data_IF_428263574857
#
_entry.id   IF_428263574857
#
_cell.length_a   1.000
_cell.length_b   1.000
_cell.length_c   1.000
_cell.angle_alpha   90.00
_cell.angle_beta   90.00
_cell.angle_gamma   90.00
#
_symmetry.space_group_name_H-M   'P 1'
#
loop_
_entity.id
_entity.type
_entity.pdbx_description
1 polymer ?
#
# COMPACT_ATOMS: atom_id res chain seq x y z
N UNK A 1 -13.62 54.06 32.42
CA UNK A 1 -13.75 53.64 32.07
C UNK A 1 -13.35 52.44 31.08
N UNK A 2 -13.70 52.08 31.42
CA UNK A 2 -13.23 51.04 30.87
C UNK A 2 -13.37 50.43 30.20
N UNK A 3 -13.37 50.24 30.04
CA UNK A 3 -12.85 48.75 29.22
C UNK A 3 -12.69 48.13 28.75
N UNK A 4 -12.94 47.46 28.66
CA UNK A 4 -12.61 46.57 28.24
C UNK A 4 -12.63 45.60 27.76
N UNK A 5 -12.98 45.46 27.69
CA UNK A 5 -12.57 44.37 26.69
C UNK A 5 -11.99 43.44 26.34
N UNK A 6 -11.82 42.88 26.17
CA UNK A 6 -11.62 42.43 25.55
C UNK A 6 -11.71 41.34 25.03
N UNK A 7 -11.31 40.81 24.76
CA UNK A 7 -11.44 39.49 24.51
C UNK A 7 -11.10 39.16 23.42
N UNK A 8 -11.74 38.55 23.35
CA UNK A 8 -11.23 37.59 23.11
C UNK A 8 -10.96 36.43 22.41
N UNK A 9 -11.11 36.13 22.24
CA UNK A 9 -11.27 35.28 22.28
C UNK A 9 -10.84 34.43 21.22
N UNK A 10 -10.74 34.17 21.31
CA UNK A 10 -10.47 33.20 20.25
C UNK A 10 -10.40 32.13 20.14
N UNK A 11 -10.39 31.63 19.73
CA UNK A 11 -10.76 30.64 19.32
C UNK A 11 -10.54 29.86 18.85
N UNK A 12 -10.54 29.21 18.45
CA UNK A 12 -10.50 28.63 17.73
C UNK A 12 -10.04 27.64 17.28
N UNK A 13 -10.02 27.19 17.39
CA UNK A 13 -9.37 26.65 17.07
C UNK A 13 -9.40 25.13 16.48
N UNK A 14 -9.40 25.02 16.62
CA UNK A 14 -9.58 24.64 16.70
C UNK A 14 -9.72 23.13 15.54
N UNK A 15 -9.75 22.96 15.49
CA UNK A 15 -9.65 21.93 14.96
C UNK A 15 -9.23 21.23 14.59
N UNK A 16 -9.48 21.17 13.85
CA UNK A 16 -8.75 20.52 12.91
C UNK A 16 -7.93 19.29 13.23
N UNK A 17 -7.77 18.63 13.31
CA UNK A 17 -7.30 17.83 13.46
C UNK A 17 -7.58 16.50 12.68
N UNK A 18 -8.72 16.24 12.29
CA UNK A 18 -9.10 15.06 12.20
C UNK A 18 -8.30 14.57 10.83
N UNK A 19 -7.95 15.68 9.80
CA UNK A 19 -7.24 16.02 8.76
C UNK A 19 -5.91 15.09 8.68
N UNK A 20 -5.61 14.92 9.67
CA UNK A 20 -4.15 14.29 9.45
C UNK A 20 -4.11 12.82 9.91
N UNK A 21 -4.58 12.27 10.44
CA UNK A 21 -4.87 10.75 10.18
C UNK A 21 -4.73 10.26 8.64
N UNK A 22 -5.77 10.92 7.74
CA UNK A 22 -5.56 10.32 6.66
C UNK A 22 -4.35 10.54 6.14
N UNK A 23 -3.57 11.43 6.44
CA UNK A 23 -2.14 11.37 5.83
C UNK A 23 -1.33 10.77 6.20
N UNK A 24 -1.47 9.67 7.02
CA UNK A 24 -0.31 8.83 7.39
C UNK A 24 -0.83 7.55 6.28
N UNK A 25 0.73 7.50 6.03
CA UNK A 25 0.93 6.47 4.90
C UNK A 25 0.14 4.96 5.77
N UNK A 26 -0.30 3.72 4.43
CA UNK A 26 -0.33 2.67 4.98
C UNK A 26 1.00 1.82 4.71
N UNK A 27 1.13 0.76 5.89
CA UNK A 27 2.85 0.00 5.82
C UNK A 27 2.13 -0.92 4.99
N UNK A 28 2.79 -1.19 3.93
CA UNK A 28 3.37 -2.42 3.14
C UNK A 28 4.48 -3.70 3.30
N UNK A 29 3.78 -4.51 3.65
CA UNK A 29 4.74 -5.89 4.11
C UNK A 29 4.80 -6.60 2.42
N UNK A 30 5.54 -6.51 1.89
CA UNK A 30 6.54 -7.73 1.12
C UNK A 30 7.56 -8.21 1.61
N UNK A 31 7.37 -9.68 0.69
CA UNK A 31 7.69 -11.08 1.12
C UNK A 31 8.62 -11.31 -0.40
N UNK A 32 10.19 -10.91 -0.68
CA UNK A 32 10.82 -11.19 -1.53
C UNK A 32 11.02 -12.60 -1.91
N UNK A 33 11.03 -13.23 -2.91
CA UNK A 33 11.52 -14.80 -3.38
C UNK A 33 12.47 -15.07 -4.47
N UNK A 34 13.57 -15.57 -4.08
CA UNK A 34 14.40 -15.85 -5.21
C UNK A 34 14.95 -17.73 -4.78
N UNK A 35 13.96 -18.50 -5.95
CA UNK A 35 14.65 -19.75 -5.05
C UNK A 35 14.42 -20.06 -3.73
N UNK A 36 15.48 -20.95 -2.68
CA UNK A 36 14.82 -21.30 -1.63
C UNK A 36 15.37 -20.13 -0.79
N UNK A 37 15.79 -18.68 -1.30
CA UNK A 37 16.03 -18.00 -0.76
C UNK A 37 14.71 -16.47 -0.37
N UNK A 38 14.45 -16.15 0.71
CA UNK A 38 13.68 -15.27 1.08
C UNK A 38 13.99 -13.71 1.88
N UNK A 39 13.48 -12.53 1.71
CA UNK A 39 13.05 -12.02 2.79
C UNK A 39 11.78 -10.72 3.12
N UNK A 40 11.97 -10.36 3.40
CA UNK A 40 10.69 -9.39 4.26
C UNK A 40 10.97 -8.56 4.58
N UNK A 41 10.00 -7.58 4.10
CA UNK A 41 10.12 -5.67 4.47
C UNK A 41 8.48 -5.34 4.90
N UNK A 42 8.87 -3.87 5.80
CA UNK A 42 7.72 -3.26 6.15
C UNK A 42 8.00 -2.06 6.31
N UNK A 43 7.36 -1.23 5.23
CA UNK A 43 7.80 0.39 4.99
C UNK A 43 6.46 1.00 4.96
N UNK A 44 6.59 2.44 5.02
CA UNK A 44 5.22 2.65 4.83
C UNK A 44 5.20 3.13 3.26
N UNK A 45 4.06 3.22 3.05
CA UNK A 45 3.80 3.73 1.10
C UNK A 45 3.86 5.55 1.06
N UNK A 46 4.74 5.88 1.19
CA UNK A 46 5.04 7.12 1.50
C UNK A 46 6.00 7.89 0.54
N UNK A 47 6.21 7.27 -0.89
CA UNK A 47 6.85 7.44 -2.06
C UNK A 47 7.80 7.77 -1.78
N UNK A 48 8.69 7.43 -0.34
CA UNK A 48 10.34 7.45 -0.51
C UNK A 48 10.81 5.73 -1.32
N UNK A 49 12.29 5.89 -1.53
CA UNK A 49 12.75 4.85 -1.86
C UNK A 49 13.36 4.14 -0.47
N UNK A 50 12.90 2.56 -0.28
CA UNK A 50 13.63 1.99 0.81
C UNK A 50 14.50 1.30 0.22
N UNK A 51 15.41 1.31 0.60
CA UNK A 51 16.45 0.11 -0.08
C UNK A 51 16.40 -1.01 0.39
N UNK A 52 16.51 -2.48 -0.05
CA UNK A 52 16.27 -3.79 0.36
C UNK A 52 17.92 -4.21 1.02
N UNK A 53 18.96 -3.78 0.60
CA UNK A 53 20.03 -4.36 1.25
C UNK A 53 20.28 -5.84 1.33
N UNK A 54 19.68 -6.43 -0.18
CA UNK A 54 19.79 -7.85 -0.24
C UNK A 54 19.54 -8.28 -1.39
N UNK A 55 20.92 -8.97 -1.96
CA UNK A 55 20.98 -8.89 -3.32
C UNK A 55 20.36 -10.26 -4.21
N UNK A 56 19.93 -11.49 -3.63
CA UNK A 56 19.19 -12.58 -4.06
C UNK A 56 18.54 -12.26 -5.42
N UNK A 57 18.58 -12.91 -6.13
CA UNK A 57 17.80 -12.78 -7.10
C UNK A 57 16.42 -13.04 -7.13
N UNK A 58 15.73 -12.06 -7.22
CA UNK A 58 14.21 -12.05 -6.73
C UNK A 58 13.30 -12.63 -7.73
N UNK A 59 12.31 -13.30 -7.96
CA UNK A 59 11.69 -13.71 -9.28
C UNK A 59 10.45 -13.28 -8.67
N UNK A 60 9.74 -13.54 -7.39
CA UNK A 60 8.65 -13.27 -7.21
C UNK A 60 8.38 -12.91 -5.74
N UNK A 61 7.05 -11.71 -5.95
CA UNK A 61 7.12 -10.64 -4.43
C UNK A 61 5.92 -11.32 -3.81
N UNK A 62 5.60 -11.42 -2.30
CA UNK A 62 4.00 -11.27 -2.13
C UNK A 62 3.90 -9.95 -1.44
N UNK A 63 2.63 -9.75 -2.27
CA UNK A 63 2.21 -8.45 -1.06
C UNK A 63 0.32 -8.81 -0.73
N UNK A 64 0.71 -9.27 0.51
CA UNK A 64 -0.71 -9.68 0.81
C UNK A 64 -1.73 -8.71 1.37
N UNK A 65 -1.25 -7.11 2.14
CA UNK A 65 -1.87 -6.04 1.89
C UNK A 65 -1.78 -5.20 1.48
N UNK A 66 -1.33 -4.90 0.01
CA UNK A 66 -0.68 -3.92 -0.60
C UNK A 66 -0.99 -4.05 -2.10
N UNK A 67 -1.53 -3.34 -3.04
CA UNK A 67 -1.75 -3.35 -4.28
C UNK A 67 -0.86 -3.38 -5.10
N UNK A 68 0.17 -3.58 -5.15
CA UNK A 68 1.56 -3.25 -5.44
C UNK A 68 2.43 -2.99 -6.99
N UNK A 69 1.33 -3.77 -7.99
CA UNK A 69 2.01 -3.51 -9.33
C UNK A 69 1.59 -1.87 -9.30
N UNK A 70 0.11 -1.39 -9.24
CA UNK A 70 0.17 -0.41 -9.42
C UNK A 70 0.66 0.71 -9.29
N UNK A 71 0.57 0.55 -7.35
CA UNK A 71 1.31 1.20 -6.54
C UNK A 71 2.67 1.41 -6.01
N UNK A 72 3.32 0.47 -6.36
CA UNK A 72 4.70 0.32 -6.19
C UNK A 72 5.63 0.23 -6.94
N UNK A 73 6.72 1.02 -7.03
CA UNK A 73 7.93 1.23 -8.25
C UNK A 73 9.53 -0.17 -7.41
N UNK A 74 9.06 -0.94 -8.14
CA UNK A 74 10.70 -1.69 -7.63
C UNK A 74 12.09 -1.66 -8.81
N UNK A 75 13.04 -1.20 -7.95
CA UNK A 75 14.58 -0.76 -8.81
C UNK A 75 14.99 -2.14 -8.98
N UNK A 76 15.38 -2.54 -9.75
CA UNK A 76 16.60 -3.18 -10.63
C UNK A 76 17.44 -2.58 -11.32
N UNK A 77 18.34 -3.87 -11.20
CA UNK A 77 19.97 -3.18 -11.99
C UNK A 77 19.62 -3.02 -13.65
N UNK A 78 18.83 -3.99 -14.02
CA UNK A 78 18.21 -4.48 -14.94
C UNK A 78 17.19 -4.18 -15.66
N UNK A 79 16.64 -4.31 -16.75
CA UNK A 79 15.57 -3.99 -17.60
C UNK A 79 14.44 -5.41 -16.95
N UNK A 80 12.97 -5.27 -16.96
CA UNK A 80 12.18 -6.32 -16.10
C UNK A 80 11.23 -6.01 -16.86
N UNK A 81 10.02 -7.22 -16.72
CA UNK A 81 9.00 -7.13 -16.72
C UNK A 81 8.06 -7.49 -15.79
N UNK A 82 6.71 -7.14 -15.07
CA UNK A 82 6.49 -7.49 -13.66
C UNK A 82 4.82 -7.71 -14.66
N UNK A 83 4.61 -8.97 -13.80
CA UNK A 83 3.43 -9.51 -13.68
C UNK A 83 2.52 -9.51 -12.91
N UNK A 84 1.55 -9.81 -12.29
CA UNK A 84 0.55 -9.92 -11.22
C UNK A 84 0.30 -11.49 -11.42
N UNK A 85 0.46 -12.16 -10.32
CA UNK A 85 -0.59 -12.90 -9.45
C UNK A 85 -0.93 -13.23 -8.76
N UNK A 86 -1.31 -14.33 -8.45
CA UNK A 86 -2.45 -14.75 -7.53
C UNK A 86 -2.30 -16.24 -6.47
N UNK A 87 -1.65 -16.31 -5.05
CA UNK A 87 -1.17 -17.56 -4.68
C UNK A 87 -2.23 -18.03 -4.89
N UNK A 88 -2.50 -19.97 -4.55
CA UNK A 88 -3.44 -20.92 -4.17
C UNK A 88 -4.45 -20.30 -2.66
N UNK A 89 -3.61 -19.55 -2.12
CA UNK A 89 -4.37 -18.77 -1.06
C UNK A 89 -5.02 -17.76 -1.04
N UNK A 90 -4.77 -17.30 -2.07
CA UNK A 90 -5.05 -15.78 -2.78
C UNK A 90 -4.37 -14.59 -2.39
N UNK A 91 -3.14 -14.92 -1.93
CA UNK A 91 -2.21 -13.36 -1.65
C UNK A 91 -1.69 -13.16 -3.23
N UNK A 92 -2.11 -11.64 -3.45
CA UNK A 92 -0.88 -10.92 -4.29
C UNK A 92 0.45 -11.55 -4.44
N UNK A 93 0.85 -11.19 -5.84
CA UNK A 93 1.66 -11.84 -6.50
C UNK A 93 2.20 -10.55 -7.63
N UNK A 94 3.55 -10.11 -7.04
CA UNK A 94 4.54 -9.51 -8.36
C UNK A 94 5.50 -10.45 -8.81
N UNK A 95 5.51 -10.91 -10.49
CA UNK A 95 6.08 -11.66 -10.69
C UNK A 95 6.92 -10.94 -11.42
N UNK A 96 8.71 -11.25 -11.61
CA UNK A 96 9.98 -10.74 -12.14
C UNK A 96 10.29 -11.24 -12.80
N UNK A 97 10.81 -10.79 -13.94
CA UNK A 97 11.21 -11.69 -15.46
C UNK A 97 12.08 -10.59 -16.06
N UNK A 98 13.35 -10.89 -16.12
CA UNK A 98 13.95 -12.49 -15.05
C UNK A 98 14.47 -11.98 -14.22
N UNK A 99 14.68 -12.57 -13.27
CA UNK A 99 14.90 -12.53 -11.74
C UNK A 99 16.41 -12.08 -11.81
N UNK A 100 16.03 -11.10 -10.84
CA UNK A 100 17.28 -10.48 -10.38
C UNK A 100 17.36 -9.37 -9.53
N UNK A 101 18.72 -8.94 -8.73
CA UNK A 101 17.97 -8.48 -7.30
C UNK A 101 17.35 -6.91 -7.74
N UNK A 102 16.31 -7.17 -6.44
CA UNK A 102 15.57 -5.71 -6.27
C UNK A 102 16.40 -5.04 -5.07
N UNK A 103 16.92 -3.92 -5.65
CA UNK A 103 17.73 -2.71 -4.86
C UNK A 103 17.12 -1.77 -3.97
N UNK A 104 16.00 -1.56 -4.18
CA UNK A 104 15.15 -0.78 -3.84
C UNK A 104 13.18 -0.75 -4.05
N UNK A 105 12.45 -0.09 -3.40
CA UNK A 105 11.11 -0.08 -3.56
C UNK A 105 10.63 0.81 -2.75
N UNK A 106 9.46 1.49 -3.72
CA UNK A 106 8.61 3.12 -3.50
C UNK A 106 7.50 2.63 -3.52
N UNK A 107 6.38 3.13 -2.78
CA UNK A 107 4.95 2.47 -2.77
C UNK A 107 4.25 3.91 -2.33
N UNK A 108 3.76 4.37 -3.07
CA UNK A 108 2.29 5.87 -2.82
C UNK A 108 0.85 5.20 -3.15
N UNK A 109 0.56 5.47 -2.21
CA UNK A 109 -1.10 5.65 -2.16
C UNK A 109 -1.88 5.00 -1.29
N UNK A 110 -2.72 4.72 -1.42
CA UNK A 110 -3.40 4.04 -0.61
C UNK A 110 -4.61 2.82 -1.31
N UNK A 111 -5.05 1.61 -0.26
CA UNK A 111 -5.27 0.66 -0.99
C UNK A 111 -6.43 0.32 0.06
N UNK A 112 -7.82 -0.71 -0.36
CA UNK A 112 -8.45 -0.88 0.34
C UNK A 112 -8.92 -2.03 0.69
N UNK A 113 -8.90 -2.36 2.27
CA UNK A 113 -9.19 -3.87 3.10
C UNK A 113 -9.61 -4.57 2.23
N UNK A 114 -9.83 -5.99 2.29
CA UNK A 114 -10.67 -6.85 1.92
C UNK A 114 -11.84 -6.89 3.04
N UNK A 115 -12.75 -6.53 2.48
CA UNK A 115 -14.41 -6.00 3.27
C UNK A 115 -14.36 -4.74 3.63
N UNK A 116 -13.74 -4.19 3.02
CA UNK A 116 -13.61 -2.72 3.46
C UNK A 116 -14.33 -2.22 1.98
N UNK A 117 -15.21 -0.53 2.32
CA UNK A 117 -15.64 -0.43 0.89
C UNK A 117 -14.80 0.28 0.13
N UNK A 118 -14.60 -0.15 -1.13
CA UNK A 118 -14.27 0.75 -2.53
C UNK A 118 -15.41 1.34 -3.13
N UNK A 119 -16.21 1.42 -2.49
CA UNK A 119 -17.47 2.68 -3.42
C UNK A 119 -18.08 2.77 -1.79
N UNK A 120 -18.37 3.97 -2.15
CA UNK A 120 -19.04 4.68 -0.68
C UNK A 120 -20.48 5.61 -1.10
N UNK A 121 -21.31 5.62 -1.18
CA UNK A 121 -22.63 6.32 -1.79
C UNK A 121 -22.17 7.27 -3.18
N UNK A 122 -21.95 5.79 -3.76
CA UNK A 122 -21.70 5.95 -4.91
C UNK A 122 -20.55 6.48 -5.74
N UNK A 123 -19.46 6.97 -4.46
CA UNK A 123 -18.13 7.31 -4.92
C UNK A 123 -16.92 6.13 -4.58
N UNK A 124 -16.26 6.25 -5.84
CA UNK A 124 -14.99 5.19 -5.90
C UNK A 124 -13.81 5.73 -4.58
N UNK A 125 -13.59 5.37 -3.68
CA UNK A 125 -12.95 5.57 -2.61
C UNK A 125 -11.56 4.95 -3.20
N UNK A 126 -11.37 3.62 -3.45
CA UNK A 126 -9.82 3.58 -3.98
C UNK A 126 -9.57 2.16 -4.35
N UNK A 127 -8.57 1.54 -4.46
CA UNK A 127 -8.15 0.24 -5.20
C UNK A 127 -8.18 -0.64 -3.80
N UNK A 128 -8.57 -1.85 -4.06
CA UNK A 128 -8.87 -2.91 -3.27
C UNK A 128 -7.03 -3.53 -2.81
N UNK A 129 -6.55 -3.72 -1.50
CA UNK A 129 -5.05 -4.02 -1.74
C UNK A 129 -5.04 -5.57 -2.16
N UNK A 130 -6.54 -6.18 -1.84
CA UNK A 130 -5.56 -7.54 -2.85
C UNK A 130 -7.40 -8.26 -2.48
N UNK A 131 -7.30 -8.73 -3.84
CA UNK A 131 -8.64 -9.21 -4.47
C UNK A 131 -9.40 -8.19 -5.22
N UNK A 132 -10.90 -7.46 -5.14
CA UNK A 132 -11.20 -6.78 -6.27
C UNK A 132 -12.80 -6.10 -5.60
N UNK A 133 -13.09 -5.10 -6.17
CA UNK A 133 -14.14 -4.54 -5.43
C UNK A 133 -15.63 -5.06 -6.22
N UNK A 134 -16.56 -5.57 -5.59
CA UNK A 134 -17.62 -5.51 -5.95
C UNK A 134 -18.71 -5.68 -4.89
N UNK A 135 -20.48 -5.07 -5.28
CA UNK A 135 -21.07 -4.53 -4.47
C UNK A 135 -20.77 -3.63 -3.53
N UNK A 136 -19.42 -2.97 -3.70
CA UNK A 136 -19.41 -1.48 -2.63
C UNK A 136 -18.15 -2.02 -2.07
N UNK A 137 -17.66 -3.49 -2.24
CA UNK A 137 -16.94 -4.23 -1.26
C UNK A 137 -15.83 -4.61 -1.57
N UNK A 138 -14.49 -4.55 -1.09
CA UNK A 138 -13.50 -5.54 -1.30
C UNK A 138 -13.61 -6.67 -1.22
N UNK A 139 -13.28 -7.45 -2.22
CA UNK A 139 -13.91 -9.43 -1.89
C UNK A 139 -12.47 -9.95 -2.46
N UNK A 140 -11.94 -10.72 -1.39
CA UNK A 140 -11.04 -11.65 -1.12
C UNK A 140 -11.45 -12.62 -2.66
N UNK A 141 -10.54 -12.95 -3.25
CA UNK A 141 -10.03 -13.64 -4.46
C UNK A 141 -10.68 -15.05 -4.42
N UNK A 142 -10.10 -15.26 -2.93
CA UNK A 142 -10.58 -16.68 -2.71
C UNK A 142 -11.66 -16.63 -1.15
N UNK A 143 -12.97 -17.20 -2.33
CA UNK A 143 -14.33 -17.12 -1.04
C UNK A 143 -14.16 -17.68 -0.28
N UNK A 144 -14.43 -17.54 1.04
CA UNK A 144 -15.16 -18.68 1.91
C UNK A 144 -16.06 -19.79 1.52
N UNK A 145 -15.95 -20.67 1.66
CA UNK A 145 -16.63 -21.54 1.33
C UNK A 145 -18.04 -22.07 2.17
#
# INVERSE_FOLDING_TARGET
>A
MMLLSATALALGLAAASPIEERNTPQTVHLTFHGGPASYSMAFPADGKVYPTNNNIAVNIIDAPDYNAIPQCTFYTPGEKALVGGITSDGVNQVIIGPPQPVTGVSCLGICIPVYGDCYRNGQYVGPCCNGFCAANKCRPWIQPS
#
